data_IF_396273956492
#
_entry.id   IF_396273956492
#
_cell.length_a   1.000
_cell.length_b   1.000
_cell.length_c   1.000
_cell.angle_alpha   90.00
_cell.angle_beta   90.00
_cell.angle_gamma   90.00
#
_symmetry.space_group_name_H-M   'P 1'
#
loop_
_entity.id
_entity.type
_entity.pdbx_description
1 polymer ?
#
# COMPACT_ATOMS: atom_id res chain seq x y z
N UNK A 1 17.15 -12.35 -8.82
CA UNK A 1 16.56 -11.66 -8.44
C UNK A 1 16.91 -12.11 -6.97
N UNK A 2 16.94 -13.51 -7.00
CA UNK A 2 16.88 -14.28 -4.91
C UNK A 2 18.50 -14.00 -4.60
N UNK A 3 19.56 -14.17 -5.62
CA UNK A 3 20.95 -13.87 -4.84
C UNK A 3 21.29 -12.31 -4.50
N UNK A 4 20.56 -11.46 -5.26
CA UNK A 4 20.02 -9.66 -4.95
C UNK A 4 19.94 -9.47 -3.33
N UNK A 5 18.48 -10.29 -2.94
CA UNK A 5 17.75 -10.15 -2.24
C UNK A 5 18.99 -10.97 -0.96
N UNK A 6 19.35 -12.20 -1.32
CA UNK A 6 20.25 -12.93 -0.13
C UNK A 6 21.53 -11.66 0.54
N UNK A 7 22.15 -10.88 -0.62
CA UNK A 7 23.07 -10.22 -0.42
C UNK A 7 22.69 -8.51 -0.07
N UNK A 8 21.63 -8.47 -0.07
CA UNK A 8 21.33 -6.76 -0.44
C UNK A 8 21.67 -6.78 1.23
N UNK A 9 21.99 -6.77 2.23
CA UNK A 9 22.32 -6.52 3.48
C UNK A 9 23.88 -6.03 3.53
N UNK A 10 24.32 -6.53 2.62
CA UNK A 10 26.28 -6.74 3.11
C UNK A 10 26.39 -5.03 2.90
N UNK A 11 26.30 -4.77 2.14
CA UNK A 11 26.86 -3.10 1.78
C UNK A 11 26.70 -2.39 3.33
N UNK A 12 25.51 -2.16 3.48
CA UNK A 12 24.84 -1.67 4.95
C UNK A 12 25.92 -2.43 6.36
N UNK A 13 26.21 -3.24 6.47
CA UNK A 13 26.73 -4.10 6.97
C UNK A 13 28.38 -3.68 7.39
N UNK A 14 28.79 -3.70 6.11
CA UNK A 14 30.27 -2.97 5.78
C UNK A 14 30.37 -1.54 5.92
N UNK A 15 29.33 -0.93 5.63
CA UNK A 15 29.21 0.70 5.80
C UNK A 15 29.18 1.05 7.87
N UNK A 16 28.49 0.15 8.72
CA UNK A 16 28.51 0.38 9.69
C UNK A 16 29.66 0.47 10.40
N UNK A 17 30.72 0.74 10.09
CA UNK A 17 32.20 1.29 11.02
C UNK A 17 32.07 3.18 10.84
N UNK A 18 31.44 3.12 9.52
CA UNK A 18 31.26 5.13 9.83
C UNK A 18 29.91 5.35 9.61
N UNK A 19 29.41 6.22 10.45
CA UNK A 19 28.09 6.91 10.53
C UNK A 19 27.72 7.64 9.30
N UNK A 20 28.50 8.59 8.79
CA UNK A 20 28.25 9.51 7.50
C UNK A 20 27.91 7.94 6.10
N UNK A 21 29.16 7.36 6.42
CA UNK A 21 29.01 6.09 4.94
C UNK A 21 27.61 5.60 5.40
N UNK A 22 27.04 5.21 6.58
CA UNK A 22 25.56 3.83 6.85
C UNK A 22 24.61 4.96 6.24
N UNK A 23 24.34 6.16 7.22
CA UNK A 23 23.36 7.26 6.39
C UNK A 23 23.03 7.24 5.15
N UNK A 24 24.63 7.38 4.37
CA UNK A 24 24.37 7.90 2.73
C UNK A 24 24.18 6.53 2.27
N UNK A 25 24.62 5.42 2.62
CA UNK A 25 23.75 3.56 2.21
C UNK A 25 22.51 3.86 2.11
N UNK A 26 21.63 4.24 3.63
CA UNK A 26 20.49 3.96 3.60
C UNK A 26 19.48 5.42 2.55
N UNK A 27 20.27 6.19 2.39
CA UNK A 27 19.76 6.98 1.60
C UNK A 27 19.88 6.87 0.36
N UNK A 28 20.55 5.86 -0.15
CA UNK A 28 20.30 5.48 -1.94
C UNK A 28 19.80 4.62 -1.78
N UNK A 29 19.71 3.56 -1.22
CA UNK A 29 18.77 1.84 -0.60
C UNK A 29 17.38 2.56 -0.45
N UNK A 30 16.72 3.55 0.92
CA UNK A 30 15.45 4.65 -0.01
C UNK A 30 15.22 5.14 -1.03
N UNK A 31 16.01 5.85 -1.59
CA UNK A 31 15.64 6.50 -3.28
C UNK A 31 15.71 5.47 -4.25
N UNK A 32 16.04 3.93 -4.37
CA UNK A 32 16.15 2.88 -5.41
C UNK A 32 15.07 2.02 -4.91
N UNK A 33 14.89 1.58 -3.68
CA UNK A 33 14.10 0.49 -3.31
C UNK A 33 12.32 1.00 -2.99
N UNK A 34 12.77 2.23 -2.20
CA UNK A 34 11.63 2.93 -1.62
C UNK A 34 10.88 3.61 -2.27
N UNK A 35 11.45 4.37 -2.63
CA UNK A 35 10.89 5.39 -3.52
C UNK A 35 9.54 4.56 -4.28
N UNK A 36 8.24 5.84 -4.27
CA UNK A 36 6.94 4.80 -6.01
C UNK A 36 7.45 5.49 -7.05
N UNK A 37 8.19 6.67 -6.94
CA UNK A 37 8.48 6.29 -8.48
C UNK A 37 9.72 5.87 -8.96
N UNK A 38 10.23 5.13 -8.17
CA UNK A 38 11.65 4.32 -8.55
C UNK A 38 11.14 2.91 -9.58
N UNK A 39 11.82 3.06 -10.57
CA UNK A 39 11.53 1.51 -11.65
C UNK A 39 11.99 0.72 -11.02
N UNK A 40 13.34 0.89 -9.83
CA UNK A 40 13.69 -0.53 -9.37
C UNK A 40 12.85 -0.85 -7.49
N UNK A 41 12.10 0.12 -7.29
CA UNK A 41 11.28 -0.13 -5.91
C UNK A 41 11.10 -1.77 -5.60
N UNK A 42 11.23 -2.47 -4.89
CA UNK A 42 11.40 -4.04 -4.53
C UNK A 42 11.75 -3.63 -2.55
N UNK A 43 10.12 -4.19 -2.26
CA UNK A 43 10.48 -4.11 -0.85
C UNK A 43 11.24 -5.83 -0.48
N UNK A 44 11.14 -6.44 -1.21
CA UNK A 44 12.25 -7.48 -1.05
C UNK A 44 13.71 -7.38 -1.20
N UNK A 45 14.42 -6.53 -1.73
CA UNK A 45 16.07 -6.14 -1.76
C UNK A 45 15.68 -4.77 -0.48
N UNK A 46 14.82 -4.31 0.22
CA UNK A 46 14.90 -3.44 0.77
C UNK A 46 14.55 -3.48 2.31
N UNK A 47 13.98 -5.04 2.69
CA UNK A 47 13.88 -5.25 4.10
C UNK A 47 15.62 -5.90 4.51
N UNK A 48 16.19 -7.12 3.66
CA UNK A 48 17.32 -7.04 4.20
C UNK A 48 17.86 -6.23 4.36
N UNK A 49 18.03 -4.90 3.74
CA UNK A 49 19.10 -4.01 3.71
C UNK A 49 18.54 -3.15 5.38
N UNK A 50 17.26 -2.94 5.25
CA UNK A 50 16.89 -2.33 6.40
C UNK A 50 16.83 -3.14 7.76
N UNK A 51 17.02 -4.87 7.88
CA UNK A 51 17.49 -5.96 8.47
C UNK A 51 18.75 -5.54 9.28
N UNK A 52 19.67 -5.27 8.37
CA UNK A 52 20.89 -5.70 8.17
C UNK A 52 21.58 -3.92 8.96
N UNK A 53 20.55 -2.81 8.90
CA UNK A 53 20.76 -1.55 9.37
C UNK A 53 20.07 -1.40 10.96
N UNK A 54 19.65 -2.36 11.03
CA UNK A 54 18.98 -2.21 12.63
C UNK A 54 19.23 -3.05 13.17
N UNK A 55 20.01 -4.21 12.81
CA UNK A 55 21.33 -5.18 13.66
C UNK A 55 22.11 -4.60 13.39
N UNK A 56 23.12 -3.58 12.94
CA UNK A 56 24.60 -2.79 12.62
C UNK A 56 24.82 -2.83 14.58
N UNK A 57 25.64 -2.90 15.34
CA UNK A 57 26.23 -2.77 16.21
C UNK A 57 27.35 -1.55 16.81
N UNK A 58 28.04 -1.18 15.54
CA UNK A 58 29.19 0.03 15.44
C UNK A 58 28.06 1.55 15.01
N UNK A 59 26.86 1.08 15.26
CA UNK A 59 26.17 2.50 14.72
C UNK A 59 24.96 2.86 15.88
N UNK A 60 25.15 4.52 16.61
CA UNK A 60 24.47 4.55 17.38
C UNK A 60 23.18 4.23 16.81
N UNK A 61 22.23 4.21 18.20
CA UNK A 61 20.90 3.87 17.84
C UNK A 61 19.85 5.24 17.02
N UNK A 62 20.29 6.58 17.30
CA UNK A 62 19.81 7.41 17.00
C UNK A 62 19.43 7.71 14.98
N UNK A 63 20.68 6.88 14.46
CA UNK A 63 20.93 6.99 12.90
C UNK A 63 19.88 5.53 12.28
N UNK A 64 19.44 4.70 13.63
CA UNK A 64 18.80 3.60 12.90
C UNK A 64 17.44 3.54 13.25
N UNK A 65 16.71 5.10 13.78
CA UNK A 65 15.38 5.03 13.87
C UNK A 65 14.36 5.25 12.41
N UNK A 66 15.37 5.96 11.52
CA UNK A 66 14.16 6.16 10.17
C UNK A 66 14.29 4.25 9.99
N UNK A 67 15.12 3.83 10.04
CA UNK A 67 15.42 2.14 9.33
C UNK A 67 14.33 0.96 9.90
N UNK A 68 14.29 1.78 11.54
CA UNK A 68 13.06 0.47 12.27
C UNK A 68 11.40 0.83 11.62
N UNK A 69 11.50 2.24 11.55
CA UNK A 69 10.11 2.95 10.90
C UNK A 69 10.05 2.44 9.60
N UNK A 70 11.13 2.34 8.54
CA UNK A 70 10.52 2.34 7.04
C UNK A 70 10.44 0.42 7.25
N UNK A 71 11.25 -0.11 8.43
CA UNK A 71 11.16 -1.49 8.04
C UNK A 71 9.86 -1.98 8.68
N UNK A 72 9.39 -1.84 9.95
CA UNK A 72 7.74 -1.65 10.38
C UNK A 72 7.20 -1.91 9.04
N UNK A 73 6.76 -0.26 8.37
CA UNK A 73 6.06 -0.21 7.14
C UNK A 73 6.38 -1.12 6.13
N UNK A 74 7.41 -1.47 5.55
CA UNK A 74 7.59 -2.20 4.63
C UNK A 74 7.53 -4.08 5.03
N UNK A 75 7.11 -3.97 5.95
CA UNK A 75 6.46 -5.72 6.40
C UNK A 75 4.91 -5.75 6.86
N UNK A 76 4.43 -4.36 6.78
CA UNK A 76 3.27 -4.45 6.93
C UNK A 76 2.38 -4.78 5.72
N UNK A 77 1.14 -5.61 5.69
CA UNK A 77 0.41 -5.82 4.30
C UNK A 77 1.50 -6.69 3.68
N UNK A 78 2.15 -7.47 3.73
CA UNK A 78 3.41 -8.06 2.80
C UNK A 78 2.69 -8.87 1.51
N UNK A 79 3.04 -8.93 0.35
CA UNK A 79 2.56 -9.90 -0.47
C UNK A 79 2.85 -11.29 0.10
N UNK A 80 1.90 -12.15 -0.14
CA UNK A 80 2.14 -13.22 0.64
C UNK A 80 1.19 -13.30 2.29
N UNK A 81 1.06 -12.08 2.80
CA UNK A 81 0.70 -12.30 4.37
C UNK A 81 -0.84 -11.99 4.41
N UNK A 82 -1.56 -12.40 5.13
CA UNK A 82 -2.65 -11.85 5.57
C UNK A 82 -2.99 -10.21 5.53
N UNK A 83 -3.79 -9.45 5.02
CA UNK A 83 -3.86 -7.88 5.12
C UNK A 83 -4.70 -7.86 6.51
N UNK A 84 -4.42 -6.55 7.08
CA UNK A 84 -4.20 -6.14 8.35
C UNK A 84 -6.16 -5.61 8.00
N UNK A 85 -6.80 -6.26 9.37
CA UNK A 85 -8.51 -5.51 8.95
C UNK A 85 -8.39 -4.39 8.97
N UNK A 86 -9.38 -3.72 8.26
CA UNK A 86 -9.75 -2.60 7.86
C UNK A 86 -11.32 -2.28 7.97
N UNK A 87 -12.07 -1.47 9.22
CA UNK A 87 -13.32 -1.20 8.92
C UNK A 87 -13.32 0.58 8.53
N UNK A 88 -14.12 0.27 7.69
CA UNK A 88 -15.02 2.08 7.02
C UNK A 88 -16.59 2.22 7.15
N UNK A 89 -16.62 3.10 7.17
CA UNK A 89 -17.85 3.52 7.23
C UNK A 89 -18.48 4.30 6.18
N UNK A 90 -19.81 3.73 5.94
CA UNK A 90 -20.69 4.33 4.66
C UNK A 90 -21.33 5.67 4.85
N UNK A 91 -21.70 6.37 4.11
CA UNK A 91 -22.44 7.65 3.52
C UNK A 91 -23.76 7.67 4.76
N UNK A 92 -24.20 6.43 5.02
CA UNK A 92 -25.12 6.44 5.66
C UNK A 92 -24.74 5.81 7.20
N UNK A 93 -23.64 5.98 7.54
CA UNK A 93 -23.05 5.46 8.85
C UNK A 93 -23.09 3.99 9.38
N UNK A 94 -23.39 3.08 8.40
CA UNK A 94 -23.18 1.90 8.80
C UNK A 94 -21.65 1.71 8.56
N UNK A 95 -21.32 0.78 9.33
CA UNK A 95 -19.30 0.17 8.84
C UNK A 95 -19.60 -1.60 8.12
N UNK A 96 -18.39 -1.71 7.68
CA UNK A 96 -17.80 -2.37 6.72
C UNK A 96 -16.38 -2.82 7.28
N UNK A 97 -16.56 -4.11 7.07
CA UNK A 97 -15.13 -4.80 7.61
C UNK A 97 -14.47 -5.04 6.25
N UNK A 98 -13.11 -5.67 5.92
CA UNK A 98 -12.88 -5.95 5.31
C UNK A 98 -12.91 -7.69 4.99
N UNK A 99 -13.05 -8.12 6.08
CA UNK A 99 -13.46 -9.58 6.60
C UNK A 99 -14.97 -10.02 6.15
N UNK A 100 -15.94 -8.70 5.76
CA UNK A 100 -17.27 -8.86 5.30
C UNK A 100 -17.58 -8.74 3.90
N UNK A 101 -16.23 -8.68 3.13
CA UNK A 101 -16.31 -8.41 1.66
C UNK A 101 -16.29 -9.69 1.25
N UNK A 102 -17.13 -9.99 0.08
CA UNK A 102 -17.35 -11.50 -0.32
C UNK A 102 -16.33 -11.37 -1.93
N UNK A 103 -16.12 -12.20 -2.21
CA UNK A 103 -15.42 -12.17 -4.28
C UNK A 103 -14.15 -13.30 -3.74
N UNK A 104 -13.85 -13.57 -4.74
CA UNK A 104 -12.37 -14.41 -4.73
C UNK A 104 -11.00 -13.26 -4.93
N UNK A 105 -11.26 -12.39 -5.58
CA UNK A 105 -10.66 -10.80 -5.53
C UNK A 105 -11.24 -9.82 -4.44
N UNK A 106 -10.08 -9.07 -3.82
CA UNK A 106 -10.57 -7.60 -3.52
C UNK A 106 -9.87 -6.61 -3.67
N UNK A 107 -10.25 -5.56 -4.54
CA UNK A 107 -9.44 -4.17 -4.95
C UNK A 107 -10.13 -3.07 -3.63
N UNK A 108 -8.63 -3.02 -3.21
CA UNK A 108 -8.54 -1.63 -2.03
C UNK A 108 -8.28 -0.33 -2.77
N UNK A 109 -9.13 0.31 -3.01
CA UNK A 109 -8.81 1.67 -3.77
C UNK A 109 -8.76 2.75 -2.53
N UNK A 110 -7.12 3.17 -2.67
CA UNK A 110 -7.27 4.45 -1.51
C UNK A 110 -7.38 5.72 -2.52
N UNK A 111 -8.74 6.57 -2.55
CA UNK A 111 -8.27 7.97 -3.01
C UNK A 111 -8.81 8.62 -2.48
N UNK A 112 -8.91 9.84 -3.23
CA UNK A 112 -9.25 11.60 -2.91
C UNK A 112 -10.19 12.17 -3.88
N UNK A 113 -11.38 12.73 -2.98
CA UNK A 113 -12.29 13.54 -3.97
C UNK A 113 -11.44 14.66 -4.45
N UNK A 114 -11.37 14.67 -6.03
CA UNK A 114 -11.04 15.78 -6.71
C UNK A 114 -9.85 15.26 -7.33
N UNK A 115 -9.07 14.25 -7.46
CA UNK A 115 -7.73 13.66 -7.84
C UNK A 115 -8.12 12.95 -9.23
N UNK A 116 -7.44 13.72 -9.79
CA UNK A 116 -7.32 13.76 -11.60
C UNK A 116 -7.04 12.07 -11.72
N UNK A 117 -5.94 11.33 -11.01
CA UNK A 117 -5.35 10.43 -11.30
C UNK A 117 -6.46 8.93 -10.95
N UNK A 118 -6.89 9.38 -9.53
CA UNK A 118 -8.11 8.72 -8.97
C UNK A 118 -9.56 8.44 -10.00
N UNK A 119 -9.53 9.68 -10.34
CA UNK A 119 -10.76 9.68 -11.59
C UNK A 119 -10.02 8.96 -12.71
N UNK A 120 -8.59 9.42 -13.44
CA UNK A 120 -8.49 8.10 -14.45
C UNK A 120 -8.56 6.72 -14.03
N UNK A 121 -8.58 6.50 -12.83
CA UNK A 121 -8.27 4.78 -12.21
C UNK A 121 -9.60 4.25 -12.41
N UNK A 122 -10.57 5.20 -11.42
CA UNK A 122 -12.41 4.63 -11.93
C UNK A 122 -12.08 4.58 -13.08
N UNK A 123 -12.75 5.39 -13.96
CA UNK A 123 -13.12 5.04 -15.53
C UNK A 123 -12.24 4.34 -15.81
N UNK A 124 -10.78 3.99 -15.67
CA UNK A 124 -10.22 2.33 -16.53
C UNK A 124 -11.25 1.33 -16.13
N UNK A 125 -11.25 0.82 -14.38
CA UNK A 125 -11.99 0.11 -14.09
C UNK A 125 -13.06 -0.21 -14.31
N UNK A 126 -13.85 1.34 -14.65
CA UNK A 126 -15.26 0.68 -15.09
C UNK A 126 -15.31 0.32 -16.51
N UNK A 127 -13.95 0.73 -17.37
CA UNK A 127 -14.35 0.79 -19.06
C UNK A 127 -13.66 -0.68 -19.21
N UNK A 128 -12.76 -1.05 -18.49
CA UNK A 128 -12.13 -2.53 -18.44
C UNK A 128 -13.03 -3.40 -18.54
N UNK A 129 -12.95 -4.66 -19.55
CA UNK A 129 -13.98 -5.49 -19.82
C UNK A 129 -13.48 -6.78 -18.77
N UNK A 130 -12.10 -6.81 -18.25
CA UNK A 130 -11.89 -7.53 -17.41
C UNK A 130 -12.16 -7.53 -15.57
N UNK A 131 -12.11 -6.09 -15.61
CA UNK A 131 -12.48 -5.68 -14.18
C UNK A 131 -14.26 -5.30 -14.47
N UNK A 132 -14.62 -5.71 -15.65
CA UNK A 132 -16.03 -5.18 -15.17
C UNK A 132 -16.82 -6.72 -15.17
N UNK A 133 -16.63 -7.45 -16.33
CA UNK A 133 -16.28 -9.30 -16.11
C UNK A 133 -16.36 -9.79 -14.35
N UNK A 134 -15.44 -9.47 -14.10
CA UNK A 134 -15.44 -9.94 -12.57
C UNK A 134 -16.10 -9.38 -11.39
N UNK A 135 -16.25 -8.27 -11.80
CA UNK A 135 -17.36 -7.32 -10.71
C UNK A 135 -18.68 -7.97 -10.90
N UNK A 136 -18.94 -7.90 -11.86
CA UNK A 136 -20.49 -8.29 -12.91
C UNK A 136 -20.50 -9.52 -12.12
N UNK A 137 -19.41 -10.60 -12.04
CA UNK A 137 -19.76 -12.30 -11.91
C UNK A 137 -19.76 -11.96 -10.24
N UNK A 138 -19.42 -11.39 -10.25
CA UNK A 138 -18.90 -11.10 -8.18
C UNK A 138 -17.74 -11.88 -7.48
N UNK A 139 -17.04 -11.92 -8.70
CA UNK A 139 -15.94 -12.52 -8.34
C UNK A 139 -14.51 -10.98 -7.82
N UNK A 140 -14.60 -10.37 -8.18
CA UNK A 140 -13.94 -8.95 -7.24
C UNK A 140 -14.67 -7.71 -7.17
N UNK A 141 -14.86 -7.69 -5.50
CA UNK A 141 -15.27 -6.46 -5.03
C UNK A 141 -14.15 -5.44 -5.16
N UNK A 142 -15.15 -4.24 -5.26
CA UNK A 142 -13.95 -2.96 -5.03
C UNK A 142 -14.53 -2.22 -3.66
N UNK A 143 -13.60 -2.19 -2.37
CA UNK A 143 -13.45 -0.80 -1.66
C UNK A 143 -12.94 0.07 -1.49
N UNK A 144 -13.11 0.93 -2.08
CA UNK A 144 -13.12 2.70 -2.66
C UNK A 144 -13.10 3.40 -0.58
N UNK A 145 -11.80 3.30 -0.51
CA UNK A 145 -11.58 4.12 0.78
C UNK A 145 -11.18 5.39 0.49
N UNK A 146 -11.44 6.59 1.01
CA UNK A 146 -11.35 7.80 1.49
C UNK A 146 -10.62 7.74 3.23
N UNK A 147 -8.98 7.97 3.06
CA UNK A 147 -8.51 7.50 4.32
C UNK A 147 -8.55 9.43 4.90
N UNK A 148 -8.61 10.08 4.61
CA UNK A 148 -8.72 11.90 5.00
C UNK A 148 -9.68 12.15 5.65
N UNK A 149 -10.41 13.32 6.53
CA UNK A 149 -11.01 13.88 7.91
C UNK A 149 -12.58 14.56 7.09
N UNK A 150 -11.68 15.47 5.40
CA UNK A 150 -13.45 16.10 5.01
C UNK A 150 -14.14 14.96 4.69
N UNK A 151 -15.02 14.74 5.44
CA UNK A 151 -16.57 14.04 5.32
C UNK A 151 -17.33 14.52 4.16
N UNK A 152 -17.28 16.20 4.46
CA UNK A 152 -18.23 16.84 3.82
C UNK A 152 -17.83 16.72 1.89
N UNK A 153 -16.40 17.05 2.00
CA UNK A 153 -16.16 16.79 0.42
C UNK A 153 -16.18 15.46 0.17
N UNK A 154 -15.82 14.56 0.95
CA UNK A 154 -15.68 12.82 0.06
C UNK A 154 -17.61 13.29 -0.11
N UNK A 155 -18.49 12.95 0.56
CA UNK A 155 -19.95 13.01 0.75
C UNK A 155 -20.08 13.86 -1.14
N UNK A 156 -20.01 14.64 -1.14
CA UNK A 156 -20.56 15.41 -2.65
C UNK A 156 -20.22 14.67 -3.27
N UNK A 157 -18.98 13.84 -3.61
CA UNK A 157 -18.06 13.02 -4.83
C UNK A 157 -18.43 11.65 -4.83
N UNK A 158 -19.55 11.32 -3.82
CA UNK A 158 -19.89 9.59 -4.16
C UNK A 158 -20.52 9.08 -5.48
N UNK A 159 -21.39 10.35 -5.57
CA UNK A 159 -22.38 9.98 -6.52
C UNK A 159 -21.79 9.80 -8.46
N UNK A 160 -19.93 10.55 -8.04
CA UNK A 160 -19.26 10.39 -9.20
C UNK A 160 -18.69 8.75 -9.29
N UNK A 161 -18.76 7.94 -8.14
CA UNK A 161 -18.15 6.67 -8.07
C UNK A 161 -19.08 5.36 -8.63
N UNK A 162 -18.41 4.79 -9.25
CA UNK A 162 -19.20 3.74 -10.42
C UNK A 162 -19.67 2.87 -9.22
N UNK A 163 -21.44 2.65 -9.75
CA UNK A 163 -22.29 1.70 -9.37
C UNK A 163 -21.36 0.54 -8.67
N UNK A 164 -22.27 -0.11 -7.56
CA UNK A 164 -21.69 -1.46 -7.24
C UNK A 164 -20.70 -1.65 -6.66
N UNK A 165 -19.52 -0.36 -6.63
CA UNK A 165 -18.74 -0.50 -5.62
C UNK A 165 -19.21 -0.01 -3.86
N UNK A 166 -18.41 -0.57 -2.39
CA UNK A 166 -18.64 -0.34 -1.36
C UNK A 166 -17.96 1.12 -0.88
N UNK A 167 -18.48 1.79 -0.92
CA UNK A 167 -17.48 3.07 -0.30
C UNK A 167 -17.53 3.45 0.80
N UNK A 168 -16.95 3.55 1.44
CA UNK A 168 -15.83 4.42 2.97
C UNK A 168 -15.10 5.48 2.96
N UNK A 169 -15.22 5.64 4.10
CA UNK A 169 -14.60 6.58 4.54
C UNK A 169 -13.79 6.33 5.97
N UNK A 170 -12.87 6.43 6.64
CA UNK A 170 -11.90 6.02 7.67
C UNK A 170 -11.93 7.02 9.00
N UNK A 171 -13.18 7.27 9.83
CA UNK A 171 -13.31 8.37 11.14
C UNK A 171 -12.74 7.95 12.00
N UNK A 172 -12.26 6.39 12.01
CA UNK A 172 -11.22 5.84 13.01
C UNK A 172 -9.50 5.89 12.91
N UNK A 173 -9.68 6.92 12.02
CA UNK A 173 -8.11 7.35 11.59
C UNK A 173 -7.12 5.55 11.21
N UNK A 174 -7.52 4.63 10.76
CA UNK A 174 -6.74 3.57 10.56
C UNK A 174 -5.38 3.55 9.33
N UNK A 175 -6.14 4.35 8.92
CA UNK A 175 -5.13 4.63 7.60
C UNK A 175 -4.03 5.62 7.90
N UNK A 176 -4.38 6.86 8.06
CA UNK A 176 -3.32 7.75 8.73
C UNK A 176 -2.50 8.09 9.62
N UNK A 177 -2.95 7.92 11.06
CA UNK A 177 -2.76 7.78 11.90
C UNK A 177 -2.16 6.73 12.57
N UNK A 178 -3.07 5.00 12.42
CA UNK A 178 -2.63 4.04 12.77
C UNK A 178 -1.49 3.46 12.52
N UNK A 179 -1.93 3.89 10.53
CA UNK A 179 -0.86 3.19 9.34
C UNK A 179 -1.19 2.19 9.31
N UNK A 180 -2.31 1.80 9.25
CA UNK A 180 -2.91 0.12 9.26
C UNK A 180 -2.32 -0.49 7.70
N UNK A 181 -2.65 0.75 6.69
CA UNK A 181 -2.39 0.43 4.93
C UNK A 181 -1.20 1.52 4.94
N UNK A 182 -0.23 1.24 4.14
CA UNK A 182 1.01 2.12 3.52
C UNK A 182 0.10 2.92 2.10
N UNK A 183 -0.09 4.30 2.59
CA UNK A 183 -0.59 5.21 1.62
C UNK A 183 0.20 6.17 1.73
N UNK A 184 0.93 5.99 0.14
CA UNK A 184 2.12 7.01 0.39
C UNK A 184 1.27 8.57 -0.64
N UNK A 185 0.77 8.07 -1.79
CA UNK A 185 -0.11 8.86 -3.03
C UNK A 185 -1.82 8.24 -3.24
N UNK A 186 -2.46 9.27 -3.35
CA UNK A 186 -4.00 8.55 -4.39
C UNK A 186 -3.35 8.99 -5.20
N UNK A 187 -3.74 7.77 -6.71
CA UNK A 187 -4.61 6.43 -6.42
C UNK A 187 -3.29 6.07 -5.80
N UNK A 188 -3.92 4.66 -4.40
CA UNK A 188 -3.23 3.90 -4.23
C UNK A 188 -4.35 2.40 -3.67
N UNK A 189 -3.39 1.42 -4.31
CA UNK A 189 -4.42 0.10 -4.40
C UNK A 189 -3.76 -1.00 -4.04
N UNK A 190 -4.62 -2.12 -3.28
CA UNK A 190 -4.18 -3.36 -2.84
C UNK A 190 -4.86 -3.91 -3.14
N UNK A 191 -4.67 -5.37 -4.11
CA UNK A 191 -4.91 -6.47 -4.41
C UNK A 191 -4.67 -7.71 -3.68
N UNK A 192 -5.88 -8.30 -3.23
CA UNK A 192 -6.07 -9.42 -2.26
C UNK A 192 -6.63 -10.47 -2.62
N UNK A 193 -6.72 -11.96 -2.40
CA UNK A 193 -7.23 -13.02 -2.23
C UNK A 193 -8.42 -13.41 -1.57
N UNK A 194 -9.56 -14.08 -1.64
CA UNK A 194 -10.41 -14.85 -1.22
C UNK A 194 -10.53 -14.91 0.47
N UNK A 195 -9.11 -14.99 0.64
CA UNK A 195 -8.75 -15.10 2.43
C UNK A 195 -8.23 -14.07 2.73
N UNK A 196 -8.19 -12.86 2.77
CA UNK A 196 -7.53 -11.63 2.79
C UNK A 196 -6.22 -11.64 2.69
N UNK A 197 -5.86 -12.41 1.63
CA UNK A 197 -3.99 -12.57 1.50
C UNK A 197 -3.75 -11.28 0.53
N UNK A 198 -2.83 -10.83 1.16
CA UNK A 198 -2.26 -9.64 -0.35
C UNK A 198 -1.63 -10.14 -1.34
N UNK A 199 -1.87 -9.77 -2.51
CA UNK A 199 -1.37 -10.01 -3.38
C UNK A 199 -0.31 -8.79 -4.27
N UNK A 200 -1.17 -7.67 -4.24
CA UNK A 200 0.04 -6.79 -4.76
C UNK A 200 -0.76 -5.53 -3.50
N UNK A 201 0.21 -4.90 -3.41
CA UNK A 201 0.51 -4.12 -2.26
C UNK A 201 1.24 -2.55 -2.78
N UNK A 202 0.47 -1.36 -2.27
CA UNK A 202 0.82 -0.15 -2.71
C UNK A 202 1.03 0.37 -3.93
N UNK A 203 0.77 -0.28 -4.88
CA UNK A 203 0.49 -0.01 -6.47
C UNK A 203 -0.38 1.08 -6.70
N UNK A 204 0.31 1.81 -7.49
CA UNK A 204 -0.20 3.67 -7.92
C UNK A 204 -0.95 3.43 -9.54
N UNK A 205 -0.95 2.48 -10.31
CA UNK A 205 -1.12 2.33 -11.89
C UNK A 205 -2.34 1.38 -11.73
N UNK A 206 -3.63 0.77 -12.13
CA UNK A 206 -4.28 0.13 -11.94
C UNK A 206 -4.34 -0.55 -13.06
N UNK A 207 -3.47 -0.11 -14.11
CA UNK A 207 -2.96 -1.12 -15.30
C UNK A 207 -1.82 -2.58 -14.48
N UNK A 208 -1.46 -2.00 -13.86
CA UNK A 208 -0.18 -3.20 -13.12
C UNK A 208 -1.20 -4.45 -12.57
N UNK A 209 -2.45 -3.59 -12.20
CA UNK A 209 -3.51 -4.88 -11.15
C UNK A 209 -3.79 -5.58 -12.48
N UNK A 210 -4.49 -5.38 -13.78
CA UNK A 210 -5.03 -5.87 -14.66
C UNK A 210 -4.01 -6.98 -15.54
N UNK A 211 -2.81 -6.28 -15.53
CA UNK A 211 -1.41 -7.49 -15.93
C UNK A 211 -0.93 -8.63 -15.46
N UNK A 212 -1.57 -8.73 -13.75
CA UNK A 212 -1.42 -9.47 -12.67
C UNK A 212 -2.38 -10.83 -12.97
#
# INVERSE_FOLDING_TARGET
QEIAVKHAGRPIAKAAVDSPMFVRFLEIAGHYFDDPGSPYRSEEIYIPILEAAVAASGIEDIYKVGSRVALQRARRNHPGEPAAEFVGTTAEGGEVSLSQLGGEYKLLFFYTPGCPECRRAEQYIASSKLFRGLIDSGRLSVLAIYPDTDYEQWRRHLAELPAGWTVVCDPRQQINLRQTYVVRATPSFYLLDGQNKVILKDVFSVERIEEW
#
